data_IF_148943400685
#
_entry.id   IF_148943400685
#
_cell.length_a   1.000
_cell.length_b   1.000
_cell.length_c   1.000
_cell.angle_alpha   90.00
_cell.angle_beta   90.00
_cell.angle_gamma   90.00
#
_symmetry.space_group_name_H-M   'P 1'
#
loop_
_entity.id
_entity.type
_entity.pdbx_description
1 polymer ?
#
# COMPACT_ATOMS: atom_id res chain seq x y z
N UNK A 1 5.89 10.00 3.49
CA UNK A 1 5.24 8.70 3.63
C UNK A 1 6.88 7.47 4.34
N UNK A 2 6.54 6.75 5.28
CA UNK A 2 7.50 5.03 5.63
C UNK A 2 6.39 3.81 5.58
N UNK A 3 6.86 3.19 4.79
CA UNK A 3 6.78 2.08 5.18
C UNK A 3 7.29 1.19 5.57
N UNK A 4 7.09 -0.16 6.44
CA UNK A 4 7.63 -1.39 7.22
C UNK A 4 7.10 -2.55 6.75
N UNK A 5 7.30 -3.86 6.36
CA UNK A 5 6.64 -4.92 5.83
C UNK A 5 6.98 -5.81 7.01
N UNK A 6 6.28 -6.79 7.02
CA UNK A 6 6.84 -7.47 8.20
C UNK A 6 6.82 -9.18 7.77
N UNK A 7 6.08 -9.06 6.72
CA UNK A 7 5.88 -10.74 6.06
C UNK A 7 4.29 -10.64 5.72
N UNK A 8 3.57 -11.40 4.33
CA UNK A 8 2.17 -11.55 4.11
C UNK A 8 1.96 -9.80 3.93
N UNK A 9 0.42 -9.72 4.59
CA UNK A 9 -0.14 -8.86 4.47
C UNK A 9 0.46 -7.91 6.22
N UNK A 10 1.40 -8.42 6.70
CA UNK A 10 1.06 -7.09 8.09
C UNK A 10 2.46 -5.64 7.54
N UNK A 11 1.95 -5.20 7.35
CA UNK A 11 2.69 -3.82 7.54
C UNK A 11 2.50 -2.58 8.18
N UNK A 12 3.42 -1.68 8.81
CA UNK A 12 3.41 -0.44 9.56
C UNK A 12 3.19 0.73 8.47
N UNK A 13 2.60 1.35 8.79
CA UNK A 13 3.07 2.24 7.70
C UNK A 13 2.88 4.03 8.55
N UNK A 14 3.93 4.90 8.65
CA UNK A 14 3.66 6.59 8.64
C UNK A 14 3.37 6.93 7.85
N UNK A 15 1.94 7.94 7.67
CA UNK A 15 1.28 8.60 6.77
C UNK A 15 0.73 9.68 7.18
N UNK A 16 0.64 10.56 6.66
CA UNK A 16 -0.28 11.60 7.72
C UNK A 16 0.13 12.08 9.19
N UNK A 17 1.31 12.25 9.34
CA UNK A 17 1.82 12.14 10.83
C UNK A 17 0.83 11.33 11.69
N UNK A 18 0.34 10.31 11.09
CA UNK A 18 0.03 9.05 12.19
C UNK A 18 0.47 7.72 11.85
N UNK A 19 0.12 6.29 12.67
CA UNK A 19 0.98 5.45 12.30
C UNK A 19 -0.20 4.16 12.37
N UNK A 20 -0.32 3.64 10.81
CA UNK A 20 -1.28 2.76 10.73
C UNK A 20 -0.56 1.10 10.81
N UNK A 21 -1.03 0.43 11.04
CA UNK A 21 -0.69 -0.87 10.99
C UNK A 21 -1.96 -1.81 10.16
N UNK A 22 -1.42 -2.55 9.31
CA UNK A 22 -2.06 -3.79 8.56
C UNK A 22 -2.40 -5.17 8.73
N UNK A 23 -3.14 -5.65 9.32
CA UNK A 23 -3.24 -7.09 9.62
C UNK A 23 -2.49 -7.60 10.62
N UNK A 24 -2.55 -6.72 11.92
CA UNK A 24 -1.02 -6.90 12.85
C UNK A 24 -1.74 -8.65 13.11
N UNK A 25 -2.99 -9.51 13.28
CA UNK A 25 -3.50 -10.64 13.85
C UNK A 25 -2.20 -11.33 12.76
N UNK A 26 -2.12 -11.47 12.19
CA UNK A 26 -1.43 -12.07 11.03
C UNK A 26 0.29 -12.22 11.17
N UNK A 27 0.51 -11.27 11.69
CA UNK A 27 2.39 -11.33 12.07
C UNK A 27 2.73 -11.94 11.96
N UNK A 28 3.90 -12.72 11.32
CA UNK A 28 4.71 -13.76 10.88
C UNK A 28 5.83 -14.36 12.29
N UNK A 29 5.30 -15.37 12.80
CA UNK A 29 6.65 -15.83 14.01
C UNK A 29 8.16 -15.14 14.53
N UNK A 30 8.04 -14.44 15.34
CA UNK A 30 9.45 -13.70 15.90
C UNK A 30 8.75 -12.30 15.88
N UNK A 31 8.09 -11.90 15.26
CA UNK A 31 6.90 -10.15 15.49
C UNK A 31 6.12 -10.45 16.67
N UNK A 32 6.78 -9.31 18.04
CA UNK A 32 6.35 -8.76 19.14
C UNK A 32 5.29 -8.23 18.42
N UNK A 33 3.73 -8.28 18.43
CA UNK A 33 2.69 -8.01 18.12
C UNK A 33 2.61 -6.53 19.01
N UNK A 34 2.73 -6.65 20.58
CA UNK A 34 2.95 -5.43 21.15
C UNK A 34 3.41 -4.16 20.36
N UNK A 35 5.06 -4.98 20.30
CA UNK A 35 6.22 -3.90 19.34
C UNK A 35 5.39 -3.74 18.37
N UNK A 36 4.65 -3.92 17.23
CA UNK A 36 3.73 -3.74 15.86
C UNK A 36 2.88 -2.89 16.34
N UNK A 37 2.06 -2.93 17.57
CA UNK A 37 1.51 -2.20 17.77
C UNK A 37 1.36 -0.83 18.76
N UNK A 38 2.68 -0.91 19.10
CA UNK A 38 3.35 0.16 19.79
C UNK A 38 3.36 1.71 19.13
N UNK A 39 2.16 2.75 19.45
CA UNK A 39 2.28 3.71 18.71
C UNK A 39 0.70 4.17 17.66
N UNK A 40 0.68 2.80 17.55
CA UNK A 40 -0.49 2.83 16.22
C UNK A 40 -1.64 3.76 16.76
N UNK A 41 -1.84 4.84 16.25
CA UNK A 41 -3.15 5.54 15.76
C UNK A 41 -4.52 4.47 14.88
N UNK A 42 -4.34 4.05 14.24
CA UNK A 42 -5.00 3.17 13.40
C UNK A 42 -4.56 1.54 13.07
N UNK A 43 -5.24 0.66 13.64
CA UNK A 43 -5.37 -0.65 13.51
C UNK A 43 -6.28 -1.11 12.40
N UNK A 44 -5.85 -2.01 10.77
CA UNK A 44 -6.86 -2.50 10.16
C UNK A 44 -6.68 -3.62 9.85
N UNK A 45 -7.89 -4.25 8.96
CA UNK A 45 -7.44 -5.85 8.45
C UNK A 45 -7.13 -5.18 6.87
N UNK A 46 -6.33 -5.73 6.23
CA UNK A 46 -6.65 -5.75 4.27
C UNK A 46 -8.18 -6.31 3.94
N UNK A 47 -7.95 -7.51 4.77
CA UNK A 47 -9.70 -7.70 3.95
C UNK A 47 -10.49 -8.04 5.41
N UNK A 48 -12.19 -8.01 4.92
CA UNK A 48 -13.00 -8.40 6.07
C UNK A 48 -12.90 -7.32 7.34
N UNK A 49 -12.59 -6.59 7.40
CA UNK A 49 -12.62 -5.45 8.02
C UNK A 49 -13.85 -4.82 7.70
N UNK A 50 -14.89 -4.62 8.53
CA UNK A 50 -16.03 -3.84 8.55
C UNK A 50 -16.62 -1.93 8.84
N UNK A 51 -15.10 -1.82 9.75
CA UNK A 51 -14.86 -0.70 10.11
C UNK A 51 -14.08 0.20 9.07
N UNK A 52 -13.38 -0.46 7.94
CA UNK A 52 -13.30 0.00 6.92
C UNK A 52 -14.38 0.60 5.82
N UNK A 53 -14.55 2.04 5.45
CA UNK A 53 -15.93 2.00 4.69
C UNK A 53 -15.18 1.71 3.20
N UNK A 54 -15.91 0.73 2.34
CA UNK A 54 -15.81 0.27 0.84
C UNK A 54 -16.35 1.79 -0.06
N UNK A 55 -15.65 1.74 -0.69
CA UNK A 55 -15.42 2.95 -2.11
C UNK A 55 -15.41 1.85 -3.46
N UNK A 56 -16.17 2.72 -4.34
CA UNK A 56 -15.74 2.48 -5.43
C UNK A 56 -14.45 3.28 -6.50
N UNK A 57 -13.34 2.43 -6.18
CA UNK A 57 -12.15 3.43 -6.67
C UNK A 57 -12.01 3.59 -7.91
N UNK A 58 -13.27 3.58 -8.72
CA UNK A 58 -13.23 4.56 -10.32
C UNK A 58 -13.25 5.69 -9.89
N UNK A 59 -14.12 5.74 -8.80
CA UNK A 59 -14.87 7.72 -8.86
C UNK A 59 -13.97 8.13 -7.97
N UNK A 60 -13.50 7.64 -6.88
CA UNK A 60 -12.43 7.98 -5.99
C UNK A 60 -11.14 9.50 -6.96
N UNK A 61 -10.86 10.40 -5.81
CA UNK A 61 -10.11 11.10 -6.15
C UNK A 61 -9.34 12.39 -5.09
N UNK A 62 -7.93 12.10 -5.63
CA UNK A 62 -7.10 12.22 -4.34
C UNK A 62 -7.11 14.17 -4.20
N UNK A 63 -7.82 14.18 -2.34
CA UNK A 63 -7.79 15.76 -2.20
C UNK A 63 -6.56 16.75 -2.10
N UNK A 64 -6.86 17.54 -3.14
CA UNK A 64 -5.90 18.85 -3.18
C UNK A 64 -5.60 19.21 -1.44
N UNK A 65 -3.98 19.57 -1.07
CA UNK A 65 -3.69 19.92 -0.39
C UNK A 65 -4.40 21.51 0.32
N UNK A 66 -5.12 21.31 1.68
CA UNK A 66 -5.38 22.70 1.76
C UNK A 66 -4.27 23.77 2.21
N UNK A 67 -4.65 24.94 2.28
CA UNK A 67 -3.53 25.95 2.27
C UNK A 67 -3.02 26.14 3.63
N UNK A 68 -1.87 26.00 4.14
CA UNK A 68 -1.12 25.60 5.39
C UNK A 68 -2.12 26.95 6.66
N UNK A 69 -2.80 27.96 5.98
CA UNK A 69 -3.96 29.09 6.69
C UNK A 69 -4.93 28.01 7.67
N UNK A 70 -5.22 27.05 7.30
CA UNK A 70 -6.38 25.98 7.98
C UNK A 70 -5.62 25.21 8.95
N UNK A 71 -5.39 26.06 10.31
CA UNK A 71 -5.32 25.09 11.71
C UNK A 71 -5.27 23.86 12.21
N UNK A 72 -6.48 23.36 11.44
CA UNK A 72 -6.52 21.65 11.92
C UNK A 72 -6.07 20.91 10.67
N UNK A 73 -4.78 20.01 11.48
CA UNK A 73 -4.48 19.07 10.18
C UNK A 73 -5.72 17.86 9.38
N UNK A 74 -6.03 18.03 8.45
CA UNK A 74 -6.70 17.16 7.68
C UNK A 74 -6.08 15.61 8.00
N UNK A 75 -7.45 14.51 8.66
CA UNK A 75 -7.21 13.51 9.04
C UNK A 75 -6.65 12.54 7.84
N UNK A 76 -5.85 11.45 8.04
CA UNK A 76 -5.51 10.28 7.07
C UNK A 76 -7.41 9.57 6.96
N UNK A 77 -7.21 9.59 5.06
CA UNK A 77 -8.35 8.29 5.26
C UNK A 77 -7.95 7.21 4.96
N UNK A 78 -9.23 6.01 5.07
CA UNK A 78 -8.57 4.48 4.79
C UNK A 78 -9.74 4.08 4.09
N UNK A 79 -9.54 3.54 3.22
CA UNK A 79 -10.58 3.08 2.23
C UNK A 79 -10.44 1.84 1.41
N UNK A 80 -11.60 0.25 1.95
CA UNK A 80 -11.30 -0.53 1.28
C UNK A 80 -11.96 -0.46 -0.57
N UNK A 81 -10.81 -0.77 -0.81
CA UNK A 81 -11.09 -0.85 -2.94
C UNK A 81 -11.41 -2.03 -3.63
N UNK A 82 -10.78 -3.13 -2.94
CA UNK A 82 -11.51 -4.59 -3.21
C UNK A 82 -11.55 -5.21 -1.91
N UNK A 83 -11.66 -6.76 -2.03
CA UNK A 83 -11.71 -7.83 -1.50
C UNK A 83 -10.47 -7.64 -0.51
N UNK A 84 -9.22 -7.67 -1.39
CA UNK A 84 -8.15 -7.64 -0.42
C UNK A 84 -7.10 -6.54 -0.59
N UNK A 85 -7.75 -4.90 -0.60
CA UNK A 85 -7.35 -3.78 -1.45
C UNK A 85 -7.84 -2.55 -0.53
N UNK A 86 -6.42 -2.17 0.13
CA UNK A 86 -7.03 -0.94 1.05
C UNK A 86 -6.31 0.32 -0.07
N UNK A 87 -6.37 1.71 0.13
CA UNK A 87 -5.82 2.60 -0.11
C UNK A 87 -6.15 3.83 1.09
N UNK A 88 -5.07 4.09 1.29
CA UNK A 88 -5.01 5.32 2.10
C UNK A 88 -4.27 6.31 1.82
N UNK A 89 -4.68 7.63 2.19
CA UNK A 89 -4.37 8.87 1.84
C UNK A 89 -4.25 9.82 2.84
N UNK A 90 -3.05 10.46 2.45
CA UNK A 90 -3.12 11.80 3.08
C UNK A 90 -2.80 12.65 2.44
N UNK A 91 -3.72 14.32 2.61
CA UNK A 91 -3.06 15.71 1.94
C UNK A 91 -1.86 15.47 2.05
N UNK A 92 -1.14 16.11 0.59
CA UNK A 92 0.54 16.53 0.62
C UNK A 92 1.00 15.13 0.61
N UNK A 93 0.67 14.29 0.20
CA UNK A 93 1.55 12.92 0.40
C UNK A 93 0.80 12.26 -0.72
N UNK A 94 1.96 11.19 -1.68
CA UNK A 94 1.01 10.26 -2.28
C UNK A 94 0.20 8.98 -1.76
N UNK A 95 -1.18 8.89 -2.58
CA UNK A 95 -1.32 7.99 -1.34
C UNK A 95 -1.24 6.16 -1.85
N UNK A 96 -1.19 5.58 -0.66
CA UNK A 96 -0.93 4.58 -0.63
C UNK A 96 -1.41 3.45 -0.95
N UNK A 97 -1.55 2.23 -1.85
CA UNK A 97 -2.30 1.10 -2.30
C UNK A 97 -1.87 -0.21 -1.92
N UNK A 98 -2.42 -0.67 -0.73
CA UNK A 98 -2.01 -2.23 -0.62
C UNK A 98 -2.62 -3.40 -0.91
N UNK A 99 -2.44 -4.12 -1.99
CA UNK A 99 -2.94 -4.97 -2.92
C UNK A 99 -2.47 -6.67 -2.43
N UNK A 100 -3.19 -7.03 -1.71
CA UNK A 100 -3.35 -8.60 -1.30
C UNK A 100 -3.40 -9.47 -2.51
N UNK A 101 -4.04 -10.62 -1.84
CA UNK A 101 -4.35 -11.55 -2.66
C UNK A 101 -5.62 -11.59 -3.75
N UNK A 102 -6.03 -12.17 -4.82
CA UNK A 102 -7.04 -12.00 -5.61
C UNK A 102 -6.83 -10.60 -6.25
N UNK A 103 -8.64 -10.57 -7.01
CA UNK A 103 -8.92 -10.01 -8.16
C UNK A 103 -8.84 -8.50 -8.04
N UNK A 104 -7.67 -7.41 -8.80
CA UNK A 104 -7.51 -6.31 -8.68
C UNK A 104 -8.52 -5.32 -8.48
N UNK A 105 -8.52 -4.24 -8.00
CA UNK A 105 -9.66 -3.62 -8.13
C UNK A 105 -9.68 -2.92 -9.05
N UNK A 106 -11.15 -2.54 -9.78
CA UNK A 106 -11.29 -1.30 -10.78
C UNK A 106 -9.65 -0.37 -10.86
N UNK A 107 -9.00 0.06 -12.07
CA UNK A 107 -7.98 1.65 -11.96
C UNK A 107 -9.01 2.56 -11.98
N UNK A 108 -8.37 3.59 -11.32
CA UNK A 108 -8.99 4.70 -11.23
C UNK A 108 -7.83 5.77 -11.00
N UNK A 109 -7.84 6.96 -10.45
CA UNK A 109 -7.33 8.10 -10.49
C UNK A 109 -6.45 7.60 -9.13
N UNK A 110 -6.68 6.56 -8.47
CA UNK A 110 -5.93 6.70 -7.43
C UNK A 110 -4.42 5.56 -7.50
N UNK A 111 -4.64 5.27 -8.62
CA UNK A 111 -3.18 4.97 -9.10
C UNK A 111 -2.43 5.61 -9.79
N UNK A 112 -2.83 6.75 -10.33
CA UNK A 112 -1.58 7.92 -10.77
C UNK A 112 -0.95 8.49 -9.34
N UNK A 113 0.70 8.53 -9.61
CA UNK A 113 1.13 8.79 -8.61
C UNK A 113 1.71 8.44 -7.25
N UNK A 114 0.65 7.12 -7.03
CA UNK A 114 0.42 6.32 -6.03
C UNK A 114 1.95 5.60 -5.95
N UNK A 115 1.91 5.33 -4.16
CA UNK A 115 2.50 4.47 -3.77
C UNK A 115 1.82 2.75 -4.01
N UNK A 116 2.40 2.11 -4.57
CA UNK A 116 1.34 0.90 -4.83
C UNK A 116 2.64 -0.77 -4.04
N UNK A 117 1.90 -0.91 -2.94
CA UNK A 117 2.53 -2.23 -2.51
C UNK A 117 1.90 -3.06 -3.00
N UNK A 118 2.78 -4.64 -3.69
CA UNK A 118 1.73 -5.90 -3.77
C UNK A 118 2.48 -6.87 -3.11
N UNK A 119 1.61 -7.69 -2.36
CA UNK A 119 2.38 -8.31 -1.80
C UNK A 119 2.40 -10.24 -1.52
N UNK A 120 2.79 -11.09 -1.31
CA UNK A 120 2.85 -12.32 -1.54
C UNK A 120 1.81 -13.32 -1.74
N UNK A 121 0.55 -12.64 -1.09
CA UNK A 121 -0.64 -13.32 -1.79
C UNK A 121 -0.89 -13.53 -3.38
N UNK A 122 -0.37 -12.31 -4.27
CA UNK A 122 -0.34 -12.78 -5.25
C UNK A 122 -0.21 -13.53 -6.55
N UNK A 123 -0.17 -14.75 -6.92
CA UNK A 123 -0.16 -15.47 -7.75
C UNK A 123 0.24 -15.11 -8.86
N UNK A 124 -0.37 -13.81 -9.49
CA UNK A 124 0.11 -13.56 -10.90
C UNK A 124 0.51 -11.49 -10.38
N UNK A 125 1.41 -11.55 -9.47
CA UNK A 125 2.21 -10.59 -9.16
C UNK A 125 2.82 -9.19 -10.22
N UNK A 126 3.66 -10.40 -11.02
CA UNK A 126 4.22 -9.87 -12.28
C UNK A 126 3.14 -8.92 -13.37
N UNK A 127 2.32 -10.12 -13.85
CA UNK A 127 1.02 -9.70 -14.60
C UNK A 127 0.23 -8.80 -14.36
N UNK A 128 0.28 -8.63 -12.97
CA UNK A 128 -1.28 -7.45 -12.40
C UNK A 128 -0.29 -5.98 -12.17
N UNK A 129 0.63 -6.30 -12.12
CA UNK A 129 1.85 -5.15 -11.77
C UNK A 129 2.52 -4.58 -13.44
N UNK A 130 2.22 -5.43 -14.72
CA UNK A 130 2.42 -5.37 -16.10
C UNK A 130 1.16 -4.36 -16.10
N UNK A 131 -0.13 -4.73 -15.75
CA UNK A 131 -1.44 -4.31 -16.01
C UNK A 131 -1.51 -2.92 -15.83
N UNK A 132 -0.62 -2.86 -14.08
CA UNK A 132 -0.86 -1.88 -13.47
C UNK A 132 -0.02 -0.34 -14.34
N UNK A 133 0.88 -0.87 -14.67
CA UNK A 133 1.88 0.27 -15.57
C UNK A 133 1.29 0.46 -16.87
N UNK A 134 0.25 -0.58 -17.56
CA UNK A 134 -0.20 -0.10 -18.57
C UNK A 134 -0.73 0.49 -18.84
N UNK A 135 -1.91 0.79 -17.36
CA UNK A 135 -3.00 1.78 -17.52
C UNK A 135 -3.01 2.97 -16.36
N UNK A 136 -1.77 2.78 -16.04
CA UNK A 136 -1.53 4.14 -15.01
C UNK A 136 -0.46 4.33 -14.80
N UNK A 137 0.46 5.29 -14.27
CA UNK A 137 2.03 5.82 -13.85
C UNK A 137 1.86 5.85 -12.19
N UNK A 138 2.14 4.95 -11.85
CA UNK A 138 2.42 4.69 -10.22
C UNK A 138 3.68 5.42 -9.77
N UNK A 139 4.19 5.89 -8.93
CA UNK A 139 5.34 6.97 -8.22
C UNK A 139 6.73 5.83 -7.97
N UNK A 140 5.98 4.62 -7.00
CA UNK A 140 6.46 3.40 -6.85
C UNK A 140 5.77 2.43 -6.79
N UNK A 141 6.29 1.12 -7.18
CA UNK A 141 6.45 -0.42 -6.97
C UNK A 141 6.84 -0.35 -5.96
N UNK A 142 5.69 -1.12 -4.97
CA UNK A 142 6.98 -1.66 -3.66
C UNK A 142 6.39 -3.32 -3.76
N UNK A 143 7.24 -4.10 -4.14
CA UNK A 143 7.06 -5.62 -4.16
C UNK A 143 7.58 -6.63 -2.83
N UNK A 144 6.74 -6.98 -2.14
CA UNK A 144 6.41 -7.59 -0.63
C UNK A 144 6.24 -9.17 -0.94
N UNK A 145 7.77 -9.93 -1.32
CA UNK A 145 7.01 -11.27 -1.58
C UNK A 145 8.60 -11.85 -1.03
N UNK A 146 8.64 -13.74 -1.24
CA UNK A 146 9.30 -14.17 -1.23
C UNK A 146 10.54 -13.84 -2.33
N UNK A 147 11.88 -14.65 -1.85
CA UNK A 147 13.15 -14.18 -2.77
C UNK A 147 12.93 -14.85 -4.48
N UNK A 148 12.54 -15.99 -4.67
CA UNK A 148 11.87 -16.17 -5.77
C UNK A 148 10.91 -15.70 -5.99
N UNK A 149 10.24 -15.00 -5.90
CA UNK A 149 9.33 -14.29 -6.74
C UNK A 149 9.90 -12.89 -7.11
N UNK A 150 10.45 -12.39 -6.16
CA UNK A 150 11.24 -10.96 -6.21
C UNK A 150 12.19 -11.02 -7.36
N UNK A 151 13.04 -12.18 -7.35
CA UNK A 151 14.16 -12.03 -8.61
C UNK A 151 13.71 -11.73 -9.71
N UNK A 152 12.25 -12.73 -10.01
CA UNK A 152 11.32 -12.67 -11.43
C UNK A 152 11.02 -11.50 -11.77
N UNK A 153 9.93 -11.17 -10.23
CA UNK A 153 9.45 -10.07 -10.71
C UNK A 153 10.09 -8.30 -10.98
N UNK A 154 11.27 -8.72 -10.63
CA UNK A 154 12.54 -7.85 -10.01
C UNK A 154 13.00 -7.77 -12.40
N UNK A 155 13.03 -8.77 -12.43
CA UNK A 155 13.84 -8.79 -14.09
C UNK A 155 12.54 -8.51 -15.06
N UNK A 156 11.30 -8.94 -14.86
CA UNK A 156 10.35 -8.77 -16.26
C UNK A 156 9.86 -7.33 -16.10
N UNK A 157 9.80 -6.64 -14.44
CA UNK A 157 8.89 -5.42 -14.27
C UNK A 157 10.33 -4.26 -15.03
N UNK A 158 11.29 -4.21 -14.61
CA UNK A 158 12.41 -3.53 -14.66
C UNK A 158 12.43 -2.58 -16.16
N UNK A 159 12.18 -3.45 -17.19
CA UNK A 159 11.86 -2.92 -18.48
C UNK A 159 10.34 -1.71 -19.01
N UNK A 160 9.62 -2.35 -18.09
CA UNK A 160 8.16 -1.61 -17.97
C UNK A 160 7.71 -0.28 -17.04
N UNK A 161 8.71 0.17 -16.32
CA UNK A 161 8.28 1.06 -15.73
C UNK A 161 7.79 2.49 -15.75
N UNK A 162 8.13 3.09 -16.64
CA UNK A 162 8.00 3.93 -17.58
C UNK A 162 8.12 5.34 -16.69
N UNK A 163 8.71 5.75 -15.89
CA UNK A 163 9.30 6.48 -15.16
C UNK A 163 8.93 5.99 -13.40
N UNK A 164 7.80 5.04 -12.89
CA UNK A 164 7.89 4.44 -11.69
C UNK A 164 9.07 3.99 -11.21
N UNK A 165 9.30 4.37 -9.62
CA UNK A 165 10.10 3.54 -8.67
C UNK A 165 10.17 2.01 -8.56
N UNK A 166 10.84 1.03 -8.95
CA UNK A 166 10.31 -0.14 -8.31
C UNK A 166 11.43 -0.72 -7.11
N UNK A 167 10.53 -1.21 -5.80
CA UNK A 167 11.64 -1.90 -5.09
C UNK A 167 11.25 -2.74 -4.35
N UNK A 168 12.12 -4.26 -4.08
CA UNK A 168 11.83 -4.98 -3.52
C UNK A 168 12.26 -4.70 -1.70
N UNK A 169 11.05 -5.40 -1.04
CA UNK A 169 10.76 -5.24 0.43
C UNK A 169 11.63 -6.05 1.32
N UNK A 170 12.09 -6.37 2.39
CA UNK A 170 12.93 -7.15 3.43
C UNK A 170 11.72 -7.20 4.25
N UNK A 171 11.55 -8.11 4.69
CA UNK A 171 10.92 -8.22 6.39
C UNK A 171 11.56 -7.30 7.60
N UNK A 172 11.20 -6.47 8.11
CA UNK A 172 11.90 -5.67 8.72
C UNK A 172 12.39 -4.63 8.25
N UNK A 173 12.51 -4.11 6.72
CA UNK A 173 12.91 -3.05 6.23
C UNK A 173 12.06 -2.19 6.25
N UNK A 174 12.66 -0.67 6.33
CA UNK A 174 12.05 0.17 6.92
C UNK A 174 12.45 1.47 5.33
N UNK A 175 11.60 1.20 4.14
CA UNK A 175 11.52 2.05 3.28
C UNK A 175 11.35 3.61 3.81
N UNK A 176 11.37 4.92 3.07
CA UNK A 176 11.54 6.06 3.07
C UNK A 176 10.63 6.57 1.41
N UNK A 177 9.82 7.46 1.34
CA UNK A 177 8.88 7.75 0.07
C UNK A 177 8.41 9.01 -0.17
#
# INVERSE_FOLDING_TARGET
MKLTWFGGTTLRVYVGGQIVVIDAGGAPDGIDRAELLAGADRVVALAGDKAVPSIDPAIWRPKQPRREIDEAATPIEIYRIGASALLIAAPGEPPLVVLGSGEPPRYGRWADGAVVMLTSGRESLVAEATVLLDVARPRLIALAADEETLDTAMAELSEHLDGAGLVSLEPGLALEV
#
